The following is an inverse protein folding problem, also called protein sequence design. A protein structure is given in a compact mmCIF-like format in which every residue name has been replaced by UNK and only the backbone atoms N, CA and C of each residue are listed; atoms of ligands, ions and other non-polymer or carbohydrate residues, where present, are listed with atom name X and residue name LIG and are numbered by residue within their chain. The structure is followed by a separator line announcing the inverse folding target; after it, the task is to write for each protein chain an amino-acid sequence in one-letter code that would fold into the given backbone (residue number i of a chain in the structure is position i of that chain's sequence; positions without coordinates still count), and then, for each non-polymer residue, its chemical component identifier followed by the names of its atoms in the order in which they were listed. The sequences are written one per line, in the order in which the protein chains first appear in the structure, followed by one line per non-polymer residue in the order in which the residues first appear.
data_IF_038764934289
#
_entry.id   IF_038764934289
#
_cell.length_a   1.000
_cell.length_b   1.000
_cell.length_c   1.000
_cell.angle_alpha   90.00
_cell.angle_beta   90.00
_cell.angle_gamma   90.00
#
_symmetry.space_group_name_H-M   'P 1'
#
loop_
_entity.id
_entity.type
_entity.pdbx_description
1 polymer ?
#
# COMPACT_ATOMS: atom_id res chain seq x y z
N UNK A 1 4.31 19.19 -4.25
CA UNK A 1 2.88 18.51 -3.76
C UNK A 1 2.84 17.54 -4.06
N UNK A 2 2.82 16.85 -2.67
CA UNK A 2 2.31 15.43 -3.54
C UNK A 2 1.31 14.28 -3.33
N UNK A 3 0.63 14.18 -4.43
CA UNK A 3 -0.70 13.69 -4.05
C UNK A 3 -0.46 11.55 -4.08
N UNK A 4 -0.79 11.80 -2.71
CA UNK A 4 -1.52 10.78 -2.37
C UNK A 4 -2.82 9.98 -2.61
N UNK A 5 -3.27 8.52 -2.66
CA UNK A 5 -4.16 7.80 -2.97
C UNK A 5 -4.87 6.60 -1.98
N UNK A 6 -5.71 6.82 -1.54
CA UNK A 6 -5.82 5.79 -0.15
C UNK A 6 -5.93 4.51 -0.45
N UNK A 7 -5.27 3.90 -0.05
CA UNK A 7 -5.60 2.17 0.07
C UNK A 7 -7.12 1.23 0.46
N UNK A 8 -8.02 2.16 0.72
CA UNK A 8 -9.33 2.45 1.17
C UNK A 8 -9.87 1.82 0.71
N UNK A 9 -10.08 2.24 -0.96
CA UNK A 9 -10.58 2.12 -2.24
C UNK A 9 -10.27 0.57 -2.61
N UNK A 10 -9.63 -0.16 -1.88
CA UNK A 10 -8.87 -1.42 -2.78
C UNK A 10 -9.71 -2.53 -1.81
N UNK A 11 -10.50 -2.69 -0.82
CA UNK A 11 -10.62 -3.33 0.05
C UNK A 11 -10.95 -4.68 -0.48
N UNK A 12 -11.39 -4.95 -1.88
CA UNK A 12 -11.20 -5.98 -2.72
C UNK A 12 -9.94 -6.75 -3.13
N UNK A 13 -9.08 -6.11 -2.93
CA UNK A 13 -7.63 -6.16 -3.24
C UNK A 13 -6.05 -6.38 -2.28
N UNK A 14 -4.99 -7.17 -2.22
CA UNK A 14 -4.07 -7.13 -1.33
C UNK A 14 -3.57 -5.19 -1.26
N UNK A 15 -2.61 -5.36 -0.14
CA UNK A 15 -2.51 -4.08 -0.09
C UNK A 15 -1.16 -3.86 -1.06
N UNK A 16 -0.70 -5.01 -2.04
CA UNK A 16 0.72 -5.38 -3.16
C UNK A 16 -0.28 -4.60 -3.94
N UNK A 17 -1.33 -5.49 -4.32
CA UNK A 17 -2.25 -5.21 -5.71
C UNK A 17 -2.37 -3.79 -5.95
N UNK A 18 -2.76 -3.03 -4.70
CA UNK A 18 -3.01 -1.56 -4.31
C UNK A 18 -1.68 -0.73 -4.77
N UNK A 19 -0.63 -0.60 -4.22
CA UNK A 19 0.70 -0.28 -4.47
C UNK A 19 0.97 -0.18 -6.20
N UNK A 20 0.76 -1.53 -6.43
CA UNK A 20 0.89 -1.39 -8.06
C UNK A 20 -0.09 -0.90 -8.72
N UNK A 21 -1.37 -0.75 -8.21
CA UNK A 21 -2.27 0.18 -9.17
C UNK A 21 -2.46 1.67 -9.09
N UNK A 22 -1.70 2.07 -7.79
CA UNK A 22 -1.91 3.35 -7.49
C UNK A 22 -0.57 4.14 -8.38
N UNK A 23 0.80 3.41 -8.29
CA UNK A 23 1.90 3.54 -8.78
C UNK A 23 1.52 4.09 -10.55
N UNK A 24 1.25 3.38 -11.25
CA UNK A 24 0.65 3.30 -12.51
C UNK A 24 0.12 4.05 -12.79
N UNK A 25 -1.22 4.67 -11.67
CA UNK A 25 -1.81 5.80 -11.99
C UNK A 25 -1.58 6.92 -11.54
N UNK A 26 0.10 6.74 -11.01
CA UNK A 26 0.39 8.13 -11.39
C UNK A 26 0.43 9.14 -10.14
N UNK A 27 0.03 8.77 -8.85
CA UNK A 27 0.56 9.16 -7.64
C UNK A 27 1.38 8.87 -7.09
N UNK A 28 2.19 10.18 -6.21
CA UNK A 28 3.45 10.05 -5.79
C UNK A 28 3.28 9.61 -4.11
N UNK A 29 2.00 9.29 -3.45
CA UNK A 29 2.40 8.66 -2.54
C UNK A 29 1.31 7.55 -2.16
N UNK A 30 0.92 6.90 -1.17
CA UNK A 30 -0.04 5.87 -0.65
C UNK A 30 -0.72 5.91 0.92
N UNK A 31 -1.68 5.96 0.95
CA UNK A 31 -2.15 6.01 2.36
C UNK A 31 -2.61 4.77 2.74
N UNK A 32 -2.14 3.50 3.89
CA UNK A 32 -1.96 2.68 4.39
C UNK A 32 -3.56 2.16 4.76
N UNK A 33 -4.30 1.75 4.49
CA UNK A 33 -5.50 1.30 5.73
C UNK A 33 -4.73 0.13 6.48
N UNK A 34 -4.92 0.61 7.94
CA UNK A 34 -4.28 -0.44 9.27
C UNK A 34 -5.34 -1.55 9.61
N UNK A 35 -5.98 -2.05 8.54
CA UNK A 35 -7.17 -3.15 8.71
C UNK A 35 -6.96 -3.62 7.53
N UNK A 36 -8.16 -5.08 7.82
CA UNK A 36 -8.44 -6.12 6.74
C UNK A 36 -8.93 -5.70 5.57
N UNK A 37 -8.33 -5.87 4.24
CA UNK A 37 -7.13 -6.40 3.86
C UNK A 37 -5.94 -6.37 3.91
N UNK A 38 -5.67 -5.11 4.61
CA UNK A 38 -4.49 -4.44 4.54
C UNK A 38 -3.58 -4.68 5.15
N UNK A 39 -2.78 -3.69 6.27
CA UNK A 39 -1.61 -3.72 7.12
C UNK A 39 -2.71 -3.79 8.51
N UNK A 40 -3.30 -5.12 8.85
CA UNK A 40 -3.94 -5.21 10.34
C UNK A 40 -2.84 -6.06 11.41
N UNK A 41 -2.45 -4.95 12.09
CA UNK A 41 -1.35 -5.60 12.64
C UNK A 41 -0.96 -6.86 13.44
N UNK A 42 -2.49 -7.49 13.46
CA UNK A 42 -1.91 -8.65 14.33
C UNK A 42 -1.98 -10.15 13.16
N UNK A 43 -1.85 -9.63 12.28
CA UNK A 43 -1.55 -10.56 10.95
C UNK A 43 -0.46 -10.41 10.11
N UNK A 44 0.50 -8.83 10.59
CA UNK A 44 1.39 -8.28 9.99
C UNK A 44 2.77 -8.73 10.44
N UNK A 45 3.62 -9.27 10.14
CA UNK A 45 4.99 -9.43 10.06
C UNK A 45 5.99 -8.91 9.82
N UNK A 46 7.42 -8.16 10.29
CA UNK A 46 8.38 -7.60 10.09
C UNK A 46 9.00 -7.83 8.39
N UNK A 47 9.06 -9.02 8.06
CA UNK A 47 8.96 -9.60 6.20
C UNK A 47 7.54 -8.86 6.16
N UNK A 48 6.96 -9.08 5.81
CA UNK A 48 5.95 -8.12 4.71
C UNK A 48 5.98 -6.77 4.94
N UNK A 49 6.21 -6.03 6.39
CA UNK A 49 6.39 -4.82 6.11
C UNK A 49 7.92 -4.49 5.47
N UNK A 50 8.88 -5.17 5.10
CA UNK A 50 10.05 -5.12 4.36
C UNK A 50 9.66 -5.00 2.69
N UNK A 51 8.85 -6.19 2.75
CA UNK A 51 8.23 -6.18 0.74
C UNK A 51 7.22 -5.15 0.48
N UNK A 52 6.27 -4.38 1.45
CA UNK A 52 5.47 -3.76 1.19
C UNK A 52 6.64 -2.19 1.37
N UNK A 53 7.12 -1.57 2.23
CA UNK A 53 8.75 -0.65 2.07
C UNK A 53 9.31 -0.78 1.00
N UNK A 54 9.87 -2.32 0.13
CA UNK A 54 10.60 -1.95 -1.03
C UNK A 54 9.76 -1.76 -2.05
N UNK A 55 8.16 -2.05 -2.37
CA UNK A 55 7.22 -1.99 -3.21
C UNK A 55 7.15 -0.30 -3.57
N UNK A 56 7.15 0.23 -1.73
CA UNK A 56 6.93 1.54 -2.04
C UNK A 56 7.86 2.95 -2.71
N UNK A 57 9.47 2.33 -2.59
CA UNK A 57 10.03 2.52 -3.51
C UNK A 57 10.45 2.76 -4.85
N UNK A 58 9.03 1.93 -6.01
CA UNK A 58 8.91 2.29 -6.85
C UNK A 58 8.06 3.14 -7.35
N UNK A 59 7.15 3.88 -6.47
CA UNK A 59 6.17 5.04 -5.93
C UNK A 59 6.91 5.91 -6.43
N UNK A 60 7.95 6.08 -5.44
CA UNK A 60 8.75 7.65 -4.62
C UNK A 60 10.03 7.65 -5.47
#
# INVERSE_FOLDING_TARGET
MIFAYSSNAFVKFSIMDAIDIIAQSGFGGLEIMGDRPHVYPPDFDNAQLKTIKDSLKKII
#
